data_IF_939730121729
#
_entry.id   IF_939730121729
#
_cell.length_a   1.000
_cell.length_b   1.000
_cell.length_c   1.000
_cell.angle_alpha   90.00
_cell.angle_beta   90.00
_cell.angle_gamma   90.00
#
_symmetry.space_group_name_H-M   'P 1'
#
loop_
_entity.id
_entity.type
_entity.pdbx_description
1 polymer ?
#
# COMPACT_ATOMS: atom_id res chain seq x y z
N UNK A 1 13.54 -3.85 -27.93
CA UNK A 1 14.43 -5.47 -27.29
C UNK A 1 13.57 -6.40 -26.50
N UNK A 2 13.59 -7.61 -27.46
CA UNK A 2 13.15 -8.67 -26.29
C UNK A 2 13.87 -8.93 -25.39
N UNK A 3 13.42 -9.33 -24.36
CA UNK A 3 13.72 -9.74 -22.80
C UNK A 3 14.46 -11.73 -23.45
N UNK A 4 15.61 -11.92 -22.65
CA UNK A 4 15.24 -13.64 -22.70
C UNK A 4 14.49 -13.95 -21.84
N UNK A 5 13.71 -15.41 -21.87
CA UNK A 5 13.33 -16.14 -21.09
C UNK A 5 13.91 -16.31 -19.56
N UNK A 6 13.88 -15.75 -18.48
CA UNK A 6 14.80 -16.42 -17.63
C UNK A 6 13.96 -17.29 -16.43
N UNK A 7 14.34 -18.62 -16.37
CA UNK A 7 13.36 -19.40 -15.18
C UNK A 7 12.83 -18.77 -13.59
N UNK A 8 12.01 -18.39 -13.55
CA UNK A 8 11.25 -17.94 -12.36
C UNK A 8 11.48 -18.36 -10.66
N UNK A 9 12.44 -19.67 -10.30
CA UNK A 9 12.96 -20.28 -9.70
C UNK A 9 14.43 -19.52 -9.59
N UNK A 10 14.82 -18.67 -10.56
CA UNK A 10 16.20 -17.96 -10.20
C UNK A 10 16.48 -16.74 -10.31
N UNK A 11 14.94 -15.88 -10.46
CA UNK A 11 14.93 -14.80 -10.25
C UNK A 11 14.11 -14.75 -8.47
N UNK A 12 13.76 -15.38 -7.70
CA UNK A 12 13.08 -15.42 -6.46
C UNK A 12 13.88 -15.26 -5.28
N UNK A 13 15.53 -15.60 -5.46
CA UNK A 13 15.70 -14.87 -4.37
C UNK A 13 16.05 -13.56 -4.81
N UNK A 14 16.43 -13.00 -5.56
CA UNK A 14 16.64 -11.26 -5.75
C UNK A 14 15.17 -10.92 -5.29
N UNK A 15 14.30 -11.01 -5.70
CA UNK A 15 12.51 -10.88 -5.29
C UNK A 15 12.30 -11.00 -3.85
N UNK A 16 13.02 -12.00 -3.14
CA UNK A 16 12.82 -12.21 -1.51
C UNK A 16 12.92 -10.47 -0.98
N UNK A 17 14.14 -10.30 -1.18
CA UNK A 17 14.47 -9.19 -0.40
C UNK A 17 13.28 -7.78 -0.96
N UNK A 18 12.64 -8.24 -1.99
CA UNK A 18 11.91 -7.14 -2.73
C UNK A 18 10.02 -6.98 -2.11
N UNK A 19 10.21 -8.11 -1.66
CA UNK A 19 8.66 -8.21 -1.18
C UNK A 19 8.54 -8.46 0.18
N UNK A 20 7.44 -7.68 1.00
CA UNK A 20 6.91 -7.62 2.35
C UNK A 20 5.77 -7.64 2.64
N UNK A 21 5.24 -8.24 3.92
CA UNK A 21 4.00 -8.08 4.34
C UNK A 21 3.72 -6.74 5.03
N UNK A 22 2.84 -5.98 5.35
CA UNK A 22 2.12 -5.04 6.54
C UNK A 22 0.69 -5.47 6.64
N UNK A 23 0.46 -4.94 7.89
CA UNK A 23 -0.98 -4.89 8.31
C UNK A 23 -1.47 -3.42 8.08
N UNK A 24 -2.54 -3.52 7.12
CA UNK A 24 -3.66 -2.06 6.41
C UNK A 24 -3.84 -1.30 8.29
N UNK A 25 -3.56 -0.34 8.60
CA UNK A 25 -3.86 0.38 10.02
C UNK A 25 -5.50 0.87 9.99
N UNK A 26 -6.63 1.26 10.73
CA UNK A 26 -7.94 1.74 10.70
C UNK A 26 -8.32 2.52 9.61
N UNK A 27 -7.25 3.13 8.91
CA UNK A 27 -7.52 4.42 8.25
C UNK A 27 -7.22 3.92 6.64
N UNK A 28 -6.38 2.54 6.21
CA UNK A 28 -6.61 2.11 4.92
C UNK A 28 -5.00 2.29 4.49
N UNK A 29 -4.25 2.71 6.11
CA UNK A 29 -2.41 2.95 5.11
C UNK A 29 -1.81 2.00 5.79
N UNK A 30 -0.66 1.58 4.92
CA UNK A 30 0.73 1.12 5.55
C UNK A 30 1.90 1.88 6.13
N UNK A 31 2.97 1.42 6.61
CA UNK A 31 4.26 1.75 6.97
C UNK A 31 4.83 1.72 6.42
N UNK A 32 5.74 1.90 5.21
CA UNK A 32 7.03 1.82 4.13
C UNK A 32 8.25 2.28 4.84
N UNK A 33 9.06 2.14 5.55
CA UNK A 33 9.95 2.15 6.77
C UNK A 33 9.43 3.70 7.21
N UNK A 34 9.49 5.01 6.63
CA UNK A 34 9.18 6.43 7.32
C UNK A 34 8.07 7.00 6.47
N UNK A 35 7.42 6.10 5.70
CA UNK A 35 6.13 6.57 4.55
C UNK A 35 4.81 5.43 5.03
N UNK A 36 3.90 6.26 5.23
CA UNK A 36 2.86 6.20 5.29
C UNK A 36 2.29 6.04 3.83
N UNK A 37 1.60 5.28 3.57
CA UNK A 37 1.43 5.32 2.05
C UNK A 37 -0.06 4.52 1.75
N UNK A 38 -1.25 4.78 1.30
CA UNK A 38 -2.43 4.56 1.10
C UNK A 38 -2.65 3.17 0.45
N UNK A 39 -3.10 1.66 1.26
CA UNK A 39 -3.55 0.64 0.60
C UNK A 39 -4.95 0.52 0.03
N UNK A 40 -5.98 0.20 1.12
CA UNK A 40 -7.15 0.25 1.10
C UNK A 40 -8.10 0.23 1.90
N UNK A 41 -8.54 1.60 2.11
CA UNK A 41 -9.19 1.75 3.81
C UNK A 41 -10.42 0.19 4.54
N UNK A 42 -11.01 -0.26 2.91
CA UNK A 42 -11.70 -1.71 3.70
C UNK A 42 -11.05 -2.86 4.09
N UNK A 43 -9.99 -2.93 3.73
CA UNK A 43 -9.05 -3.66 4.59
C UNK A 43 -8.35 -3.45 5.42
N UNK A 44 -8.77 -2.71 6.22
CA UNK A 44 -8.33 -2.17 7.70
C UNK A 44 -8.31 -3.94 8.45
N UNK A 45 -6.93 -3.90 9.02
CA UNK A 45 -6.69 -4.86 9.96
C UNK A 45 -6.13 -5.89 9.00
N UNK A 46 -5.71 -6.00 7.63
CA UNK A 46 -5.98 -7.20 6.88
C UNK A 46 -4.10 -7.00 6.43
N UNK A 47 -3.69 -8.15 6.10
CA UNK A 47 -2.14 -8.09 5.82
C UNK A 47 -2.24 -7.94 4.15
N UNK A 48 -1.85 -6.66 3.42
CA UNK A 48 -1.00 -6.91 2.38
C UNK A 48 0.07 -6.87 2.02
N UNK A 49 0.30 -7.20 0.54
CA UNK A 49 1.75 -7.54 0.19
C UNK A 49 2.06 -6.27 -0.17
N UNK A 50 3.55 -5.80 -0.35
CA UNK A 50 4.26 -4.57 -0.79
C UNK A 50 5.36 -5.50 -1.81
N UNK A 51 5.81 -4.59 -2.92
CA UNK A 51 6.55 -5.13 -3.50
C UNK A 51 7.49 -4.08 -3.81
N UNK A 52 8.85 -3.90 -3.86
CA UNK A 52 9.90 -2.69 -4.43
C UNK A 52 10.35 -3.31 -5.38
N UNK A 53 10.27 -2.21 -6.70
CA UNK A 53 10.77 -2.83 -8.26
C UNK A 53 11.11 -2.00 -9.10
N UNK A 54 12.32 -1.61 -9.53
CA UNK A 54 12.12 -0.94 -10.68
C UNK A 54 11.69 0.92 -10.66
N UNK A 55 11.88 1.16 -9.12
CA UNK A 55 11.33 2.10 -8.75
C UNK A 55 10.03 2.51 -8.56
N UNK A 56 8.98 1.44 -8.34
CA UNK A 56 7.69 1.05 -8.27
C UNK A 56 7.58 0.37 -6.54
N UNK A 57 6.54 0.44 -6.17
CA UNK A 57 5.90 0.10 -5.27
C UNK A 57 4.45 -0.16 -5.08
N UNK A 58 4.03 -1.13 -5.98
CA UNK A 58 2.84 -1.56 -5.92
C UNK A 58 2.52 -2.40 -4.47
N UNK A 59 1.36 -2.41 -3.86
CA UNK A 59 0.47 -2.84 -2.64
C UNK A 59 -0.71 -3.67 -3.47
N UNK A 60 -0.87 -5.14 -2.53
CA UNK A 60 -1.75 -5.86 -3.13
C UNK A 60 -2.59 -6.75 -2.05
N UNK A 61 -3.74 -7.37 -2.42
CA UNK A 61 -4.43 -8.56 -1.64
C UNK A 61 -5.36 -9.57 -2.28
N UNK A 62 -4.88 -10.70 -2.40
CA UNK A 62 -5.68 -11.57 -2.97
C UNK A 62 -5.34 -11.66 -4.51
N UNK A 63 -4.23 -11.30 -4.63
CA UNK A 63 -3.97 -10.98 -6.25
C UNK A 63 -4.54 -9.66 -7.12
N UNK A 64 -5.04 -8.64 -6.20
CA UNK A 64 -5.94 -7.79 -6.79
C UNK A 64 -4.64 -6.12 -5.90
N UNK A 65 -4.89 -5.56 -7.30
CA UNK A 65 -3.62 -4.40 -7.23
C UNK A 65 -4.48 -3.31 -6.66
N UNK A 66 -4.21 -2.99 -5.35
CA UNK A 66 -5.09 -1.60 -4.61
C UNK A 66 -4.27 -0.55 -4.65
N UNK A 67 -2.91 -0.46 -4.61
CA UNK A 67 -2.24 0.98 -5.26
C UNK A 67 -1.24 0.49 -5.85
N UNK A 68 0.08 1.43 -6.47
CA UNK A 68 0.84 1.85 -6.94
C UNK A 68 1.33 2.82 -6.89
N UNK A 69 2.72 2.71 -6.22
CA UNK A 69 3.52 3.97 -6.11
C UNK A 69 4.92 4.07 -7.35
N UNK A 70 5.45 5.36 -7.24
CA UNK A 70 6.82 5.53 -7.52
C UNK A 70 7.51 5.79 -6.58
N UNK A 71 8.95 5.12 -6.67
CA UNK A 71 9.88 5.27 -5.63
C UNK A 71 11.03 5.92 -5.89
N UNK A 72 11.58 6.62 -4.98
CA UNK A 72 13.35 7.08 -5.29
C UNK A 72 14.43 6.16 -4.25
N UNK A 73 15.29 5.32 -4.27
CA UNK A 73 16.33 4.71 -3.31
C UNK A 73 17.33 5.53 -3.04
N UNK A 74 17.39 5.92 -2.30
CA UNK A 74 18.78 6.52 -1.46
C UNK A 74 20.08 4.66 -1.22
N UNK A 75 20.40 4.37 -2.07
CA UNK A 75 21.58 3.69 -2.12
C UNK A 75 22.80 3.37 -0.97
N UNK A 76 23.03 5.21 -0.40
CA UNK A 76 23.69 4.61 0.88
C UNK A 76 23.31 4.53 2.17
N UNK A 77 21.76 5.10 2.24
CA UNK A 77 21.25 4.46 3.52
C UNK A 77 20.54 2.99 3.30
N UNK A 78 20.56 2.78 2.00
CA UNK A 78 19.68 1.56 1.20
C UNK A 78 17.75 1.26 1.80
N UNK A 79 17.40 3.02 1.76
CA UNK A 79 15.95 2.78 1.70
C UNK A 79 15.40 3.96 0.96
N UNK A 80 14.03 4.11 0.60
CA UNK A 80 13.53 5.16 -0.17
C UNK A 80 13.66 6.49 0.31
N UNK A 81 13.85 7.47 -0.23
CA UNK A 81 14.19 8.73 -0.12
C UNK A 81 13.23 9.33 -0.10
N UNK A 82 12.00 8.78 -1.34
CA UNK A 82 10.51 9.77 -1.71
C UNK A 82 10.07 8.15 -2.18
N UNK A 83 8.50 8.50 -1.73
CA UNK A 83 7.48 7.81 -2.21
C UNK A 83 6.35 8.62 -2.78
N UNK A 84 6.16 8.58 -3.83
CA UNK A 84 4.97 9.56 -5.05
C UNK A 84 4.03 9.12 -6.16
N UNK A 85 3.24 9.63 -6.41
CA UNK A 85 2.41 9.29 -7.80
C UNK A 85 1.39 8.28 -7.31
N UNK A 86 0.60 8.04 -6.58
CA UNK A 86 -0.44 7.00 -6.56
C UNK A 86 -1.41 7.00 -7.64
N UNK A 87 -1.14 5.67 -7.90
CA UNK A 87 -2.09 4.86 -8.79
C UNK A 87 -3.05 4.27 -8.06
N UNK A 88 -4.30 4.36 -8.30
CA UNK A 88 -5.48 3.82 -7.23
C UNK A 88 -6.26 3.40 -8.50
N UNK A 89 -6.69 2.12 -8.50
CA UNK A 89 -7.24 1.11 -9.37
C UNK A 89 -8.48 1.05 -8.47
N UNK A 90 -9.70 1.21 -8.97
CA UNK A 90 -11.06 0.39 -8.38
C UNK A 90 -10.65 -0.84 -7.83
N UNK A 91 -11.43 -1.14 -6.87
CA UNK A 91 -11.12 -2.27 -6.34
C UNK A 91 -12.54 -2.23 -5.54
N UNK A 92 -13.44 -4.15 -5.25
CA UNK A 92 -14.06 -4.64 -4.48
C UNK A 92 -14.10 -4.06 -3.45
N UNK A 93 -12.82 -4.01 -2.60
CA UNK A 93 -12.31 -3.93 -1.67
C UNK A 93 -12.72 -2.39 -0.99
N UNK A 94 -13.02 -1.28 -1.89
CA UNK A 94 -13.30 0.00 -1.39
C UNK A 94 -14.51 -0.04 -0.07
N UNK A 95 -14.17 0.45 1.35
CA UNK A 95 -14.86 0.80 2.05
C UNK A 95 -16.35 1.09 2.00
N UNK A 96 -17.46 0.50 1.84
CA UNK A 96 -18.99 0.54 1.43
C UNK A 96 -19.19 1.88 2.79
N UNK A 97 -18.27 2.07 4.03
CA UNK A 97 -19.23 2.60 4.81
C UNK A 97 -18.61 4.05 4.76
N UNK A 98 -18.95 4.57 4.78
CA UNK A 98 -18.04 6.61 5.13
C UNK A 98 -18.10 6.46 6.33
N UNK A 99 -16.74 7.41 6.52
CA UNK A 99 -16.04 8.01 8.04
C UNK A 99 -17.62 8.67 8.81
N UNK A 100 -18.40 7.31 9.61
CA UNK A 100 -19.10 7.70 10.51
C UNK A 100 -18.03 8.87 11.30
N UNK A 101 -18.15 9.89 10.98
CA UNK A 101 -17.68 11.25 11.98
C UNK A 101 -18.68 10.64 13.62
N UNK A 102 -17.55 10.67 14.43
CA UNK A 102 -17.95 10.26 15.86
C UNK A 102 -18.18 11.62 16.30
N UNK A 103 -19.45 12.12 16.31
CA UNK A 103 -20.22 13.27 16.79
C UNK A 103 -19.68 12.74 18.03
N UNK A 104 -19.09 14.07 18.29
CA UNK A 104 -19.16 14.48 20.51
C UNK A 104 -20.29 14.79 20.89
N UNK A 105 -20.39 14.71 22.27
CA UNK A 105 -21.35 15.30 22.45
C UNK A 105 -21.97 16.55 22.69
N UNK A 106 -20.42 17.49 22.22
CA UNK A 106 -20.53 19.42 21.92
C UNK A 106 -21.14 19.26 20.51
N UNK A 107 -21.45 18.20 19.54
CA UNK A 107 -22.06 18.51 18.28
C UNK A 107 -23.51 18.36 18.11
N UNK A 108 -24.10 17.23 19.00
CA UNK A 108 -25.52 16.94 19.42
C UNK A 108 -26.18 18.42 20.30
N UNK A 109 -27.10 19.26 18.87
CA UNK A 109 -28.26 20.16 19.45
C UNK A 109 -28.83 19.05 20.23
N UNK A 110 -29.78 18.83 21.62
CA UNK A 110 -30.79 18.64 22.02
C UNK A 110 -32.35 19.35 21.54
N UNK A 111 -33.22 19.15 21.19
CA UNK A 111 -34.15 19.51 20.38
C UNK A 111 -35.19 19.12 21.82
N UNK A 112 -35.42 20.34 22.57
CA UNK A 112 -36.72 19.97 23.58
C UNK A 112 -37.55 20.37 22.56
#
# INVERSE_FOLDING_TARGET
MRGRPVNPAHLDPFFRHLQFTRTVNRYGFVSVQRFSIYAERGLARRRVSIWIYEGRLPIAYQHNLLAEYHYRYERRRKRPRAVFGPVLPETEFVSPQLEFWELDDEQWLKVR
#
